data_IF_103972792553
#
_entry.id   IF_103972792553
#
_cell.length_a   1.000
_cell.length_b   1.000
_cell.length_c   1.000
_cell.angle_alpha   90.00
_cell.angle_beta   90.00
_cell.angle_gamma   90.00
#
_symmetry.space_group_name_H-M   'P 1'
#
loop_
_entity.id
_entity.type
_entity.pdbx_description
1 polymer ?
#
# COMPACT_ATOMS: atom_id res chain seq x y z
N UNK A 1 -25.54 -6.66 -11.51
CA UNK A 1 -23.94 -6.89 -12.46
C UNK A 1 -22.31 -6.49 -12.20
N UNK A 2 -22.61 -6.93 -10.65
CA UNK A 2 -21.39 -6.01 -9.99
C UNK A 2 -19.84 -6.57 -10.21
N UNK A 3 -19.26 -6.36 -11.53
CA UNK A 3 -18.16 -6.75 -11.08
C UNK A 3 -16.65 -5.50 -10.47
N UNK A 4 -17.08 -5.80 -9.36
CA UNK A 4 -16.72 -5.26 -8.03
C UNK A 4 -15.10 -5.89 -8.72
N UNK A 5 -14.14 -4.66 -8.60
CA UNK A 5 -13.07 -4.49 -9.11
C UNK A 5 -11.55 -4.09 -8.46
N UNK A 6 -11.06 -4.90 -7.94
CA UNK A 6 -10.29 -4.50 -6.43
C UNK A 6 -8.72 -3.81 -7.45
N UNK A 7 -8.63 -2.69 -6.88
CA UNK A 7 -6.87 -2.04 -6.93
C UNK A 7 -6.14 -1.57 -6.07
N UNK A 8 -5.10 -2.18 -5.99
CA UNK A 8 -4.10 -1.27 -4.73
C UNK A 8 -3.90 -0.30 -5.23
N UNK A 9 -3.46 0.71 -4.57
CA UNK A 9 -2.66 2.15 -4.63
C UNK A 9 -1.44 2.03 -3.35
N UNK A 10 -0.63 2.16 -4.16
CA UNK A 10 0.86 2.36 -2.81
C UNK A 10 1.55 3.87 -3.00
N UNK A 11 2.08 4.22 -2.14
CA UNK A 11 2.60 5.76 -2.23
C UNK A 11 3.19 5.40 -1.07
N UNK A 12 5.06 5.57 -1.35
CA UNK A 12 5.90 6.33 -0.36
C UNK A 12 6.26 7.85 -0.26
N UNK A 13 5.75 8.13 1.10
CA UNK A 13 5.74 9.32 2.10
C UNK A 13 6.86 9.63 2.70
N UNK A 14 7.37 11.22 3.08
CA UNK A 14 7.20 11.71 1.43
C UNK A 14 7.74 11.52 0.16
N UNK A 15 6.50 11.81 -0.85
CA UNK A 15 6.61 12.02 -1.95
C UNK A 15 7.37 13.14 -2.54
N UNK A 16 8.85 13.05 -2.71
CA UNK A 16 9.21 14.30 -3.16
C UNK A 16 9.29 14.46 -4.58
N UNK A 17 9.35 13.26 -5.08
CA UNK A 17 9.88 13.14 -6.90
C UNK A 17 7.89 13.35 -7.26
N UNK A 18 6.90 12.74 -6.65
CA UNK A 18 5.68 12.83 -7.28
C UNK A 18 5.15 11.62 -7.80
N UNK A 19 6.48 10.45 -7.57
CA UNK A 19 6.51 9.33 -8.60
C UNK A 19 6.56 7.93 -7.64
N UNK A 20 6.59 7.91 -6.55
CA UNK A 20 6.02 7.14 -5.66
C UNK A 20 4.67 6.15 -5.69
N UNK A 21 3.55 6.84 -6.62
CA UNK A 21 2.46 6.27 -6.84
C UNK A 21 2.92 4.98 -7.36
N UNK A 22 2.60 3.75 -7.30
CA UNK A 22 2.16 2.94 -7.91
C UNK A 22 0.97 2.06 -7.55
N UNK A 23 0.51 1.52 -8.76
CA UNK A 23 -0.79 1.15 -8.65
C UNK A 23 -1.20 -0.18 -9.02
N UNK A 24 -1.76 -1.52 -8.87
CA UNK A 24 -1.72 -2.76 -9.53
C UNK A 24 -2.68 -2.54 -10.28
N UNK A 25 -2.90 -3.65 -11.04
CA UNK A 25 -3.39 -4.38 -12.07
C UNK A 25 -4.90 -4.72 -11.56
N UNK A 26 -5.88 -4.05 -11.87
CA UNK A 26 -7.29 -4.19 -11.36
C UNK A 26 -7.80 -5.56 -11.55
N UNK A 27 -7.92 -6.33 -10.47
CA UNK A 27 -8.62 -7.87 -10.34
C UNK A 27 -10.08 -7.45 -10.27
N UNK A 28 -10.80 -7.78 -11.34
CA UNK A 28 -12.54 -8.33 -11.37
C UNK A 28 -12.79 -9.42 -11.14
N UNK A 29 -13.77 -9.36 -10.57
CA UNK A 29 -14.40 -10.84 -10.13
C UNK A 29 -13.81 -11.84 -9.19
N UNK A 30 -13.32 -11.02 -7.99
CA UNK A 30 -12.62 -11.77 -7.07
C UNK A 30 -12.43 -11.18 -5.65
N UNK A 31 -12.95 -11.81 -4.65
CA UNK A 31 -12.81 -11.68 -3.09
C UNK A 31 -11.69 -11.37 -2.80
N UNK A 32 -10.68 -12.54 -3.38
CA UNK A 32 -9.38 -12.69 -2.86
C UNK A 32 -8.34 -12.52 -3.91
N UNK A 33 -8.32 -11.08 -4.33
CA UNK A 33 -7.68 -10.83 -5.42
C UNK A 33 -5.63 -11.51 -5.32
N UNK A 34 -5.54 -11.91 -6.31
CA UNK A 34 -4.01 -12.46 -6.29
C UNK A 34 -3.49 -11.16 -7.63
N UNK A 35 -2.60 -10.42 -6.70
CA UNK A 35 -1.95 -9.38 -7.90
C UNK A 35 -1.45 -10.00 -8.26
N UNK A 36 0.05 -10.57 -7.41
CA UNK A 36 1.36 -11.27 -7.85
C UNK A 36 2.50 -9.96 -8.56
N UNK A 37 1.71 -8.67 -8.07
CA UNK A 37 2.82 -7.27 -8.70
C UNK A 37 3.77 -7.54 -7.82
N UNK A 38 5.37 -6.69 -8.02
CA UNK A 38 6.06 -6.65 -7.09
C UNK A 38 6.53 -4.69 -7.65
N UNK A 39 6.37 -4.57 -6.93
CA UNK A 39 7.13 -2.57 -6.84
C UNK A 39 8.27 -2.71 -6.61
N UNK A 40 9.38 -1.47 -6.96
CA UNK A 40 10.58 -1.50 -6.89
C UNK A 40 10.83 -0.10 -6.60
N UNK A 41 11.23 0.39 -5.25
CA UNK A 41 11.31 1.53 -4.98
C UNK A 41 13.48 1.95 -5.02
N UNK A 42 13.42 3.10 -5.98
CA UNK A 42 15.16 2.98 -5.47
C UNK A 42 14.70 3.77 -4.20
N UNK A 43 15.27 3.77 -3.23
CA UNK A 43 15.34 4.79 -2.08
C UNK A 43 17.08 3.91 -1.37
N UNK A 44 17.34 5.03 -1.14
CA UNK A 44 18.21 4.87 -0.46
C UNK A 44 18.08 4.46 1.68
N UNK A 45 18.86 3.16 1.45
CA UNK A 45 19.00 2.72 3.17
C UNK A 45 18.57 3.85 4.11
N UNK A 46 19.45 4.69 4.15
CA UNK A 46 19.77 6.29 5.30
C UNK A 46 17.85 6.61 5.19
N UNK A 47 17.02 6.67 4.25
CA UNK A 47 16.35 7.64 3.42
C UNK A 47 14.83 6.78 3.83
N UNK A 48 15.33 5.24 3.51
CA UNK A 48 13.92 4.47 4.15
C UNK A 48 13.43 4.53 5.39
N UNK A 49 14.20 4.49 6.11
CA UNK A 49 13.90 5.28 7.41
C UNK A 49 12.73 6.12 7.71
N UNK A 50 12.92 7.35 6.86
CA UNK A 50 12.40 8.52 6.90
C UNK A 50 11.14 8.13 6.46
N UNK A 51 11.05 7.23 5.24
CA UNK A 51 10.04 7.13 4.53
C UNK A 51 8.79 6.39 4.88
N UNK A 52 7.74 6.14 4.53
CA UNK A 52 6.42 5.67 4.92
C UNK A 52 5.67 5.32 3.76
N UNK A 53 5.49 3.57 4.00
CA UNK A 53 5.09 2.92 2.44
C UNK A 53 3.76 2.89 2.73
N UNK A 54 2.52 3.61 1.92
CA UNK A 54 0.58 3.32 2.42
C UNK A 54 0.30 2.40 1.18
N UNK A 55 -0.17 1.65 1.70
CA UNK A 55 -0.67 0.74 0.70
C UNK A 55 -2.29 1.19 0.95
N UNK A 56 -3.19 1.03 0.39
CA UNK A 56 -4.57 1.52 0.18
C UNK A 56 -4.74 0.35 -1.02
N UNK A 57 -6.42 0.33 -0.77
CA UNK A 57 -7.23 -1.04 -1.42
C UNK A 57 -8.22 -0.11 -1.93
N UNK A 58 -8.78 0.12 -3.07
CA UNK A 58 -9.50 0.51 -3.78
C UNK A 58 -11.06 -0.60 -4.76
N UNK A 59 -12.55 -0.24 -4.29
CA UNK A 59 -13.45 -1.14 -5.52
C UNK A 59 -13.74 -0.26 -6.45
N UNK A 60 -13.22 -0.72 -7.48
CA UNK A 60 -13.23 0.08 -8.70
C UNK A 60 -14.99 -0.38 -9.01
N UNK A 61 -15.55 0.31 -9.67
CA UNK A 61 -16.73 0.03 -10.20
C UNK A 61 -17.21 1.11 -11.04
N UNK A 62 -17.28 0.03 -12.20
CA UNK A 62 -17.41 1.14 -13.75
C UNK A 62 -18.86 2.08 -13.44
N UNK A 63 -18.68 3.22 -14.04
CA UNK A 63 -19.99 4.55 -13.63
C UNK A 63 -20.36 5.02 -12.58
N UNK A 64 -19.62 4.32 -10.97
CA UNK A 64 -19.52 5.14 -10.02
C UNK A 64 -17.70 5.66 -9.41
N UNK A 65 -18.25 6.79 -8.23
CA UNK A 65 -16.94 6.42 -7.75
C UNK A 65 -16.49 5.87 -6.75
N UNK A 66 -14.80 5.23 -6.94
CA UNK A 66 -14.29 4.26 -6.35
C UNK A 66 -14.76 3.96 -4.91
N UNK A 67 -14.80 2.99 -4.07
CA UNK A 67 -15.29 2.74 -2.73
C UNK A 67 -13.66 2.55 -2.40
N UNK A 68 -13.43 3.19 -0.99
CA UNK A 68 -11.99 3.21 -0.27
C UNK A 68 -12.45 1.32 0.44
N UNK A 69 -11.80 0.24 0.62
CA UNK A 69 -11.99 -0.72 0.86
C UNK A 69 -11.09 -0.89 2.62
N UNK A 70 -9.98 -0.11 2.42
CA UNK A 70 -9.14 0.13 3.64
C UNK A 70 -7.34 0.09 2.76
N UNK A 71 -6.77 0.02 4.23
CA UNK A 71 -5.53 0.41 3.72
C UNK A 71 -4.58 0.22 4.79
N UNK A 72 -2.90 0.25 4.89
CA UNK A 72 -2.33 -0.01 5.61
C UNK A 72 -1.02 0.64 5.42
N UNK A 73 -0.50 1.27 6.31
CA UNK A 73 0.91 2.11 6.30
C UNK A 73 1.45 1.54 7.18
N UNK A 74 2.71 1.28 6.62
CA UNK A 74 4.34 0.91 7.06
C UNK A 74 5.34 2.03 7.47
N UNK A 75 6.17 1.47 8.12
CA UNK A 75 7.19 2.89 8.49
C UNK A 75 7.84 2.80 9.65
N UNK A 76 8.44 3.78 9.98
CA UNK A 76 9.29 4.00 11.04
C UNK A 76 8.17 4.24 12.55
N UNK A 77 7.40 4.64 11.91
CA UNK A 77 6.08 5.44 12.80
C UNK A 77 4.78 4.71 12.82
N UNK A 78 5.00 3.61 12.34
CA UNK A 78 3.67 2.43 12.62
C UNK A 78 3.69 2.20 14.21
N UNK A 79 2.84 0.85 14.62
CA UNK A 79 2.64 0.50 15.71
C UNK A 79 2.42 -1.17 15.22
N UNK A 80 2.99 -1.76 16.09
CA UNK A 80 2.60 -3.59 16.36
C UNK A 80 3.38 -4.24 15.48
N UNK A 81 2.67 -5.18 14.52
CA UNK A 81 3.23 -5.78 13.38
C UNK A 81 3.66 -4.69 12.14
N UNK A 82 3.04 -3.72 11.41
CA UNK A 82 2.94 -3.11 10.60
C UNK A 82 4.85 -2.39 11.01
N UNK A 83 5.10 -2.19 12.34
CA UNK A 83 6.33 -1.58 12.33
C UNK A 83 7.18 -2.03 11.96
N UNK A 84 6.98 -3.82 13.03
CA UNK A 84 8.06 -5.11 12.88
C UNK A 84 8.08 -5.40 11.36
N UNK A 85 7.45 -5.47 10.33
CA UNK A 85 7.67 -5.61 9.13
C UNK A 85 8.38 -4.31 8.59
N UNK A 86 8.29 -3.00 8.72
CA UNK A 86 8.80 -2.08 8.00
C UNK A 86 10.61 -2.29 8.94
N UNK A 87 10.65 -2.52 9.87
CA UNK A 87 11.82 -2.75 10.83
C UNK A 87 12.93 -4.05 10.14
N UNK A 88 12.25 -4.99 9.80
CA UNK A 88 12.28 -6.43 9.02
C UNK A 88 13.06 -6.45 7.89
N UNK A 89 12.59 -5.29 7.39
CA UNK A 89 12.49 -5.18 5.26
C UNK A 89 14.15 -3.99 5.74
N UNK A 90 14.25 -2.99 6.25
CA UNK A 90 15.47 -1.95 6.79
C UNK A 90 16.46 -3.21 7.18
N UNK A 91 16.57 -4.07 8.50
CA UNK A 91 17.39 -4.56 8.58
C UNK A 91 17.59 -6.11 7.21
N UNK A 92 16.85 -6.44 7.27
CA UNK A 92 17.11 -7.65 5.98
C UNK A 92 17.33 -7.27 4.49
N UNK A 93 18.06 -6.09 4.12
CA UNK A 93 18.32 -5.99 2.71
C UNK A 93 18.14 -6.89 1.62
N UNK A 94 18.69 -8.36 1.98
CA UNK A 94 18.90 -9.23 1.03
C UNK A 94 17.57 -9.85 0.89
N UNK A 95 16.78 -9.95 1.97
CA UNK A 95 15.53 -10.77 1.85
C UNK A 95 14.53 -10.10 1.67
N UNK A 96 13.50 -11.12 1.05
CA UNK A 96 12.08 -10.57 0.79
C UNK A 96 11.81 -10.99 2.33
N UNK A 97 10.50 -9.94 2.70
CA UNK A 97 9.62 -10.03 4.11
C UNK A 97 8.47 -9.89 3.51
N UNK A 98 7.63 -11.36 3.39
CA UNK A 98 6.60 -11.40 3.05
C UNK A 98 5.75 -11.18 4.66
N UNK A 99 4.71 -10.06 4.56
CA UNK A 99 3.45 -10.41 5.83
C UNK A 99 2.39 -9.75 5.35
N UNK A 100 1.49 -10.49 6.19
CA UNK A 100 0.22 -10.26 6.12
C UNK A 100 -0.34 -9.53 7.39
N UNK A 101 -1.36 -8.19 6.80
CA UNK A 101 -1.85 -6.69 7.63
C UNK A 101 -3.23 -6.93 7.27
N UNK A 102 -3.74 -6.80 8.38
CA UNK A 102 -5.28 -6.23 8.27
C UNK A 102 -5.87 -4.86 7.38
N UNK A 103 -5.91 -4.58 6.64
CA UNK A 103 -6.62 -3.33 6.28
C UNK A 103 -7.43 -2.63 7.46
N UNK A 104 -7.09 -1.18 7.37
CA UNK A 104 -7.45 -0.54 8.27
C UNK A 104 -8.43 0.57 7.25
N UNK A 105 -9.56 0.43 8.27
CA UNK A 105 -11.38 1.58 7.75
C UNK A 105 -10.41 3.19 6.98
N UNK A 106 -9.47 3.40 8.33
CA UNK A 106 -9.25 4.61 8.43
C UNK A 106 -7.43 4.35 7.66
N UNK A 107 -6.89 5.18 7.19
CA UNK A 107 -5.68 5.52 7.12
C UNK A 107 -4.86 6.92 7.66
N UNK A 108 -4.29 6.86 8.89
CA UNK A 108 -4.03 8.01 9.31
C UNK A 108 -2.69 9.17 8.79
N UNK A 109 -3.30 9.69 8.14
CA UNK A 109 -2.41 10.92 6.62
C UNK A 109 -2.77 10.50 5.62
N UNK A 110 -3.90 9.66 5.12
CA UNK A 110 -4.96 9.88 4.03
C UNK A 110 -6.16 10.95 4.34
N UNK A 111 -5.74 12.02 3.96
CA UNK A 111 -6.94 13.29 3.37
C UNK A 111 -7.61 11.93 2.31
N UNK A 112 -8.10 11.53 2.53
CA UNK A 112 -9.49 11.17 1.37
C UNK A 112 -9.45 13.06 0.89
N UNK A 113 -9.15 13.47 -0.38
CA UNK A 113 -9.72 14.59 -1.17
C UNK A 113 -11.43 14.23 -1.49
N UNK A 114 -12.12 14.74 -0.98
CA UNK A 114 -13.59 14.69 -1.53
C UNK A 114 -13.20 14.76 -2.69
#
# INVERSE_FOLDING_TARGET
HDITSYSSEEYLKPDEDKKSKHKTSVKKKTLNPEFNEEFCYEIKHSDLAKKTLEVTVWDYDIGKSNDFIGGVVLGINAKGERLKHWFDCLKNKDKKIERWHTLMNELPGAVLSD
#
